data_IF_299723999548
#
_entry.id   IF_299723999548
#
_cell.length_a   1.000
_cell.length_b   1.000
_cell.length_c   1.000
_cell.angle_alpha   90.00
_cell.angle_beta   90.00
_cell.angle_gamma   90.00
#
_symmetry.space_group_name_H-M   'P 1'
#
loop_
_entity.id
_entity.type
_entity.pdbx_description
1 polymer ?
#
# COMPACT_ATOMS: atom_id res chain seq x y z
N UNK A 1 21.49 -28.34 -4.11
CA UNK A 1 21.29 -28.83 -2.56
C UNK A 1 20.73 -30.33 -2.60
N UNK A 2 20.95 -30.85 -1.98
CA UNK A 2 20.38 -31.83 -2.17
C UNK A 2 19.47 -31.86 -0.82
N UNK A 3 17.70 -31.78 -1.02
CA UNK A 3 17.03 -31.19 0.36
C UNK A 3 17.37 -31.95 1.46
N UNK A 4 18.15 -31.07 2.36
CA UNK A 4 18.15 -31.74 3.84
C UNK A 4 17.67 -32.31 4.73
N UNK A 5 16.14 -31.91 4.39
CA UNK A 5 15.02 -31.97 4.57
C UNK A 5 14.33 -33.08 4.40
N UNK A 6 14.59 -33.52 2.87
CA UNK A 6 14.57 -34.86 2.26
C UNK A 6 15.05 -35.69 2.91
N UNK A 7 16.22 -35.76 3.19
CA UNK A 7 17.50 -36.58 3.83
C UNK A 7 16.83 -36.89 5.40
N UNK A 8 16.35 -36.27 5.89
CA UNK A 8 16.12 -36.16 7.36
C UNK A 8 14.64 -37.10 7.66
N UNK A 9 13.48 -37.08 6.94
CA UNK A 9 12.36 -37.42 6.31
C UNK A 9 12.89 -38.96 5.88
N UNK A 10 13.48 -39.28 5.45
CA UNK A 10 13.86 -40.48 5.23
C UNK A 10 14.99 -41.37 6.27
N UNK A 11 15.36 -40.56 6.60
CA UNK A 11 16.60 -41.36 7.91
C UNK A 11 15.52 -41.59 9.16
N UNK A 12 14.24 -40.55 9.31
CA UNK A 12 13.26 -40.64 10.27
C UNK A 12 12.67 -41.96 10.03
N UNK A 13 11.98 -41.88 9.25
CA UNK A 13 11.52 -43.07 8.15
C UNK A 13 11.92 -44.76 8.34
N UNK A 14 13.31 -44.62 8.86
CA UNK A 14 14.54 -45.85 8.42
C UNK A 14 14.86 -46.23 10.24
N UNK A 15 14.60 -44.77 11.04
CA UNK A 15 14.97 -45.18 12.46
C UNK A 15 13.22 -45.41 12.84
N UNK A 16 12.39 -45.60 12.58
CA UNK A 16 10.84 -45.51 13.00
C UNK A 16 10.75 -47.29 12.58
N UNK A 17 11.34 -47.55 11.01
CA UNK A 17 11.27 -48.70 11.02
C UNK A 17 11.95 -49.75 11.38
N UNK A 18 13.06 -49.08 11.93
CA UNK A 18 14.50 -50.10 12.99
C UNK A 18 13.92 -50.45 14.33
N UNK A 19 12.88 -49.57 15.36
CA UNK A 19 12.58 -49.48 16.49
C UNK A 19 11.79 -50.73 16.39
N UNK A 20 10.58 -50.40 15.45
CA UNK A 20 9.75 -51.71 15.99
C UNK A 20 10.42 -53.43 16.04
N UNK A 21 11.43 -53.81 15.20
CA UNK A 21 11.77 -55.11 15.26
C UNK A 21 12.09 -55.31 16.72
N UNK A 22 13.36 -54.35 16.90
CA UNK A 22 13.65 -54.03 18.58
C UNK A 22 12.34 -54.40 19.62
N UNK A 23 11.39 -53.38 19.41
CA UNK A 23 10.17 -53.38 20.65
C UNK A 23 9.57 -54.65 20.57
N UNK A 24 9.80 -55.15 19.62
CA UNK A 24 9.30 -56.94 19.56
C UNK A 24 9.50 -57.85 19.61
N UNK A 25 10.70 -57.74 19.72
CA UNK A 25 12.50 -58.65 20.24
C UNK A 25 11.94 -58.50 21.95
N UNK A 26 12.48 -56.87 22.65
CA UNK A 26 12.58 -56.66 23.91
C UNK A 26 10.95 -57.65 24.83
N UNK A 27 9.63 -56.73 23.69
CA UNK A 27 8.56 -57.91 24.50
C UNK A 27 8.86 -59.29 24.29
N UNK A 28 9.19 -59.89 23.05
CA UNK A 28 9.11 -61.45 23.24
C UNK A 28 10.42 -62.01 24.38
N UNK A 29 11.51 -61.35 24.36
CA UNK A 29 12.38 -61.90 25.39
C UNK A 29 12.12 -60.94 26.63
N UNK A 30 10.81 -60.72 27.37
CA UNK A 30 10.48 -60.10 27.94
C UNK A 30 9.15 -61.52 28.71
N UNK A 31 8.29 -61.78 27.83
CA UNK A 31 7.25 -62.66 28.01
C UNK A 31 7.91 -64.19 28.01
N UNK A 32 9.14 -64.99 27.27
CA UNK A 32 10.35 -65.56 27.36
C UNK A 32 10.62 -65.93 29.11
N UNK A 33 11.23 -64.43 29.28
CA UNK A 33 11.98 -64.47 31.01
C UNK A 33 10.39 -64.50 32.39
N UNK A 34 9.38 -64.04 31.62
CA UNK A 34 7.91 -63.96 32.74
C UNK A 34 7.56 -65.25 32.50
N UNK A 35 7.97 -66.33 31.71
CA UNK A 35 7.34 -67.74 31.25
C UNK A 35 8.59 -68.57 31.99
N UNK A 36 9.81 -68.63 32.08
CA UNK A 36 10.58 -69.23 32.85
C UNK A 36 10.47 -68.67 34.44
N UNK A 37 10.37 -67.62 34.71
CA UNK A 37 10.14 -67.32 36.03
C UNK A 37 8.54 -68.13 36.49
N UNK A 38 7.49 -68.36 35.83
CA UNK A 38 6.42 -68.83 36.06
C UNK A 38 6.86 -70.41 36.37
N UNK A 39 7.73 -71.18 35.67
CA UNK A 39 8.22 -72.43 35.54
C UNK A 39 9.26 -73.01 36.24
N UNK A 40 9.51 -71.90 37.69
CA UNK A 40 10.80 -71.54 38.33
C UNK A 40 12.03 -72.55 37.88
N UNK A 41 12.21 -71.85 36.47
CA UNK A 41 13.30 -72.07 35.50
C UNK A 41 14.25 -71.35 35.71
N UNK A 42 14.97 -71.29 36.38
CA UNK A 42 16.31 -70.10 37.01
C UNK A 42 17.76 -69.93 36.47
N UNK A 43 17.69 -71.07 35.71
CA UNK A 43 18.71 -71.07 34.61
C UNK A 43 18.30 -70.60 33.35
N UNK A 44 16.99 -70.95 32.73
CA UNK A 44 16.99 -70.07 31.74
C UNK A 44 16.73 -68.46 31.88
N UNK A 45 16.30 -67.92 33.15
CA UNK A 45 16.26 -66.56 33.24
C UNK A 45 17.60 -65.67 33.68
N UNK A 46 18.63 -66.50 33.91
CA UNK A 46 19.90 -66.34 34.20
C UNK A 46 20.14 -65.95 32.73
N UNK A 47 20.03 -66.82 31.41
CA UNK A 47 20.66 -66.54 30.26
C UNK A 47 19.62 -65.44 29.87
N UNK A 48 18.65 -65.24 29.67
CA UNK A 48 17.27 -64.31 28.76
C UNK A 48 17.62 -63.20 29.92
N UNK A 49 18.04 -62.79 30.99
CA UNK A 49 17.97 -61.69 31.70
C UNK A 49 19.08 -60.93 31.41
N UNK A 50 20.06 -61.20 30.11
CA UNK A 50 21.68 -60.12 30.21
C UNK A 50 21.46 -59.89 28.58
N UNK A 51 20.34 -60.73 27.73
CA UNK A 51 19.91 -60.52 26.72
C UNK A 51 18.69 -60.06 26.68
N UNK A 52 17.84 -59.38 27.26
CA UNK A 52 16.69 -58.70 27.43
C UNK A 52 17.59 -56.98 28.29
N UNK A 53 18.79 -57.01 28.46
CA UNK A 53 19.24 -55.68 29.22
C UNK A 53 20.10 -55.45 28.17
N UNK A 54 20.32 -56.02 27.63
CA UNK A 54 21.03 -55.73 26.14
C UNK A 54 20.27 -54.81 24.78
N UNK A 55 19.03 -56.05 24.37
CA UNK A 55 17.89 -55.21 23.47
C UNK A 55 17.26 -53.77 24.33
N UNK A 56 16.71 -54.34 25.48
CA UNK A 56 16.40 -53.00 26.13
C UNK A 56 17.06 -51.74 26.24
N UNK A 57 18.60 -51.69 25.72
CA UNK A 57 19.12 -50.62 26.18
C UNK A 57 19.39 -50.13 24.35
N UNK A 58 19.25 -50.98 23.16
CA UNK A 58 18.99 -50.79 21.80
C UNK A 58 18.19 -49.79 21.60
N UNK A 59 17.27 -50.92 22.49
CA UNK A 59 15.21 -49.78 22.03
C UNK A 59 15.58 -48.51 22.53
N UNK A 60 16.11 -48.70 23.38
CA UNK A 60 16.32 -47.01 23.99
C UNK A 60 16.95 -45.78 23.55
N UNK A 61 18.06 -46.63 22.61
CA UNK A 61 18.85 -45.85 21.81
C UNK A 61 18.12 -45.19 20.69
N UNK A 62 17.58 -46.66 20.06
CA UNK A 62 16.28 -45.97 18.69
C UNK A 62 15.71 -45.29 18.96
N UNK A 63 14.62 -45.05 19.86
CA UNK A 63 13.52 -44.13 20.60
C UNK A 63 14.19 -43.10 20.55
N UNK A 64 15.35 -43.32 21.40
CA UNK A 64 15.93 -41.44 21.52
C UNK A 64 16.66 -41.30 20.50
N UNK A 65 17.00 -41.89 19.28
CA UNK A 65 16.97 -41.29 17.89
C UNK A 65 16.30 -40.62 16.97
N UNK A 66 14.78 -41.56 16.86
CA UNK A 66 13.82 -41.23 16.84
C UNK A 66 12.88 -40.06 17.13
N UNK A 67 13.04 -39.86 18.02
CA UNK A 67 12.63 -38.36 19.29
C UNK A 67 13.72 -37.75 18.90
N UNK A 68 14.83 -37.91 18.50
CA UNK A 68 15.98 -36.61 18.04
C UNK A 68 15.41 -35.97 16.72
N UNK A 69 15.01 -36.73 15.71
CA UNK A 69 14.86 -36.72 14.41
C UNK A 69 13.76 -35.97 13.90
N UNK A 70 12.74 -36.26 15.02
CA UNK A 70 11.30 -36.04 15.00
C UNK A 70 11.47 -34.61 15.41
N UNK A 71 12.40 -34.13 16.47
CA UNK A 71 12.32 -32.91 16.71
C UNK A 71 13.36 -31.84 16.12
N UNK A 72 13.95 -32.00 15.63
CA UNK A 72 15.06 -31.66 14.04
C UNK A 72 14.03 -31.42 13.16
N UNK A 73 13.13 -32.39 12.72
CA UNK A 73 12.20 -32.21 12.07
C UNK A 73 10.90 -30.97 12.23
N UNK A 74 10.67 -30.63 13.48
CA UNK A 74 9.72 -29.69 13.59
C UNK A 74 10.20 -28.42 14.20
N UNK A 75 11.60 -28.47 14.05
CA UNK A 75 12.31 -27.37 14.64
C UNK A 75 12.85 -26.44 12.93
N UNK A 76 13.00 -27.61 12.19
CA UNK A 76 12.82 -27.22 10.27
C UNK A 76 11.69 -26.36 9.95
N UNK A 77 10.64 -26.95 10.56
CA UNK A 77 8.88 -26.36 9.59
C UNK A 77 8.95 -24.99 10.45
N UNK A 78 9.58 -25.18 11.76
CA UNK A 78 8.77 -23.68 12.84
C UNK A 78 9.68 -22.44 12.22
N UNK A 79 11.26 -23.10 11.64
CA UNK A 79 11.69 -22.00 10.75
C UNK A 79 11.61 -21.94 9.98
N UNK A 80 11.19 -22.43 9.09
CA UNK A 80 10.90 -22.21 7.48
C UNK A 80 9.59 -21.22 7.30
N UNK A 81 8.34 -21.59 8.78
CA UNK A 81 7.30 -20.79 8.53
C UNK A 81 7.40 -19.42 9.11
N UNK A 82 8.37 -19.45 9.92
CA UNK A 82 8.86 -17.59 10.67
C UNK A 82 9.17 -17.19 8.85
N UNK A 83 10.82 -17.65 8.61
CA UNK A 83 11.40 -17.35 7.26
C UNK A 83 10.60 -16.76 6.22
N UNK A 84 9.02 -17.69 5.90
CA UNK A 84 8.48 -17.60 5.14
C UNK A 84 7.38 -16.61 5.66
N UNK A 85 7.12 -16.04 6.34
CA UNK A 85 5.83 -14.93 7.29
C UNK A 85 6.79 -13.73 6.96
N UNK A 86 8.38 -13.77 7.53
CA UNK A 86 8.69 -12.67 7.46
C UNK A 86 9.70 -12.20 6.12
N UNK A 87 9.16 -12.84 4.96
CA UNK A 87 9.43 -12.90 3.07
C UNK A 87 8.26 -11.88 2.76
N UNK A 88 6.80 -12.83 3.30
CA UNK A 88 5.79 -12.21 3.06
C UNK A 88 5.48 -10.69 3.51
N UNK A 89 5.76 -10.13 4.85
CA UNK A 89 6.16 -9.25 5.78
C UNK A 89 6.36 -8.17 4.87
N UNK A 90 7.90 -8.29 4.48
CA UNK A 90 8.76 -7.30 3.71
C UNK A 90 8.29 -7.46 2.18
N UNK A 91 7.75 -8.47 1.44
CA UNK A 91 6.95 -8.31 0.12
C UNK A 91 5.80 -6.92 0.39
N UNK A 92 5.23 -6.62 1.54
CA UNK A 92 3.96 -6.27 1.58
C UNK A 92 4.37 -4.52 2.33
N UNK A 93 5.39 -4.75 3.06
CA UNK A 93 5.92 -2.90 3.23
C UNK A 93 6.65 -2.64 2.26
N UNK A 94 7.41 -3.56 1.09
CA UNK A 94 8.14 -2.92 -0.01
C UNK A 94 7.12 -2.24 -1.09
N UNK A 95 5.77 -3.21 -1.22
CA UNK A 95 4.46 -2.68 -2.02
C UNK A 95 3.61 -1.40 -1.30
N UNK A 96 3.13 -1.76 0.07
CA UNK A 96 3.09 -0.45 0.70
C UNK A 96 4.04 0.95 0.64
N UNK A 97 5.48 0.74 0.49
CA UNK A 97 6.34 2.25 0.44
C UNK A 97 5.87 2.35 -1.50
N UNK A 98 6.16 1.50 -1.98
CA UNK A 98 6.43 1.74 -3.83
C UNK A 98 4.63 2.59 -3.81
N UNK A 99 3.72 2.35 -3.48
CA UNK A 99 2.02 2.63 -3.60
C UNK A 99 1.89 4.24 -3.01
N UNK A 100 3.04 4.56 -1.69
CA UNK A 100 2.75 5.58 -0.87
C UNK A 100 3.85 6.15 -1.81
N UNK A 101 4.68 6.36 -2.14
CA UNK A 101 5.69 7.01 -3.15
C UNK A 101 4.74 7.46 -4.04
N UNK A 102 4.20 6.46 -5.08
CA UNK A 102 4.01 6.78 -6.02
C UNK A 102 2.36 7.85 -5.80
N UNK A 103 1.57 7.72 -4.93
CA UNK A 103 0.63 8.82 -4.33
C UNK A 103 0.96 9.97 -4.10
N UNK A 104 2.30 10.49 -3.53
CA UNK A 104 2.69 11.56 -3.15
C UNK A 104 2.95 12.17 -4.64
N UNK A 105 3.69 11.74 -5.40
CA UNK A 105 3.88 12.12 -6.70
C UNK A 105 2.57 12.56 -7.47
N UNK A 106 1.93 12.30 -7.17
CA UNK A 106 0.81 12.06 -8.30
C UNK A 106 -0.14 13.44 -7.51
N UNK A 107 -0.08 13.31 -6.22
CA UNK A 107 -0.81 14.63 -5.27
C UNK A 107 0.57 16.32 -6.11
N UNK A 108 1.22 15.88 -5.54
CA UNK A 108 2.08 16.86 -6.04
C UNK A 108 1.79 17.08 -7.44
N UNK A 109 1.90 16.29 -8.22
CA UNK A 109 1.71 17.00 -9.71
C UNK A 109 0.01 17.64 -9.82
N UNK A 110 -0.66 16.94 -9.39
CA UNK A 110 -2.45 17.20 -9.08
C UNK A 110 -2.69 18.86 -8.28
N UNK A 111 -1.58 18.91 -7.26
CA UNK A 111 -1.71 20.48 -6.54
C UNK A 111 -0.64 21.58 -7.66
N UNK A 112 0.22 21.13 -8.47
CA UNK A 112 1.41 22.22 -9.17
C UNK A 112 0.24 22.03 -10.83
N UNK A 113 -0.91 21.42 -11.10
CA UNK A 113 -1.61 21.37 -11.95
C UNK A 113 -2.54 22.71 -11.57
N UNK A 114 -3.05 22.22 -10.07
CA UNK A 114 -4.02 22.80 -9.98
C UNK A 114 -3.66 24.69 -9.68
N UNK A 115 -2.39 24.73 -9.36
CA UNK A 115 -1.53 26.02 -9.24
C UNK A 115 -1.89 26.47 -10.62
N UNK A 116 -1.28 26.37 -12.22
CA UNK A 116 -1.17 26.88 -12.73
C UNK A 116 -2.54 26.52 -13.46
N UNK A 117 -3.57 25.99 -13.30
CA UNK A 117 -5.01 26.29 -13.81
C UNK A 117 -5.50 27.67 -13.21
N UNK A 118 -5.24 28.26 -11.78
CA UNK A 118 -5.63 29.33 -10.68
C UNK A 118 -4.82 30.39 -11.52
N UNK A 119 -3.87 30.24 -11.90
CA UNK A 119 -2.88 31.26 -12.11
C UNK A 119 -3.77 31.95 -13.75
N UNK A 120 -3.31 31.01 -14.60
CA UNK A 120 -4.28 30.79 -16.03
C UNK A 120 -5.62 31.79 -15.63
N UNK A 121 -6.55 31.35 -14.76
CA UNK A 121 -7.68 31.83 -14.59
C UNK A 121 -7.38 33.33 -13.77
N UNK A 122 -6.58 33.67 -13.46
CA UNK A 122 -6.40 34.96 -13.04
C UNK A 122 -5.72 35.92 -14.07
N UNK A 123 -5.08 35.45 -14.77
CA UNK A 123 -4.87 36.19 -15.83
C UNK A 123 -5.93 36.48 -17.10
N UNK A 124 -6.94 35.34 -17.13
CA UNK A 124 -7.67 35.45 -17.74
C UNK A 124 -8.93 36.81 -17.02
N UNK A 125 -9.37 36.96 -15.76
CA UNK A 125 -9.85 37.78 -15.14
C UNK A 125 -9.24 39.17 -14.94
N UNK A 126 -7.97 39.51 -15.53
CA UNK A 126 -6.80 40.28 -15.77
C UNK A 126 -7.72 40.73 -17.13
N UNK A 127 -7.34 40.11 -17.76
CA UNK A 127 -7.45 40.59 -19.27
C UNK A 127 -8.94 40.90 -19.39
N UNK A 128 -10.30 40.31 -18.87
CA UNK A 128 -11.54 40.79 -18.88
C UNK A 128 -11.77 41.77 -18.39
N UNK A 129 -11.27 42.23 -17.36
CA UNK A 129 -11.08 43.45 -16.82
C UNK A 129 -10.46 44.80 -17.50
N UNK A 130 -9.05 44.38 -18.40
CA UNK A 130 -8.75 45.02 -19.09
C UNK A 130 -9.44 45.73 -20.84
N UNK A 131 -10.33 44.66 -20.69
CA UNK A 131 -11.54 44.57 -22.29
C UNK A 131 -12.41 45.87 -21.28
N UNK A 132 -12.77 45.56 -20.34
CA UNK A 132 -14.14 46.64 -19.89
C UNK A 132 -13.62 47.97 -19.52
N UNK A 133 -11.93 48.17 -18.57
CA UNK A 133 -11.12 49.25 -18.88
C UNK A 133 -11.45 50.32 -20.21
N UNK A 134 -10.59 49.50 -21.11
CA UNK A 134 -11.01 50.02 -22.66
C UNK A 134 -12.27 49.88 -23.76
N UNK A 135 -13.26 49.25 -22.75
CA UNK A 135 -15.14 49.76 -23.52
C UNK A 135 -15.50 50.76 -22.65
N UNK A 136 -15.25 51.19 -21.74
CA UNK A 136 -15.44 52.72 -20.88
C UNK A 136 -14.76 53.24 -21.16
N UNK A 137 -13.17 53.32 -21.52
CA UNK A 137 -12.63 54.63 -22.04
C UNK A 137 -13.38 55.37 -23.58
N UNK A 138 -13.67 54.22 -24.27
CA UNK A 138 -14.28 54.17 -25.82
C UNK A 138 -15.81 55.15 -25.72
N UNK A 139 -16.10 54.94 -24.61
CA UNK A 139 -17.79 55.17 -24.43
C UNK A 139 -17.45 56.94 -23.99
N UNK A 140 -16.53 56.71 -22.71
CA UNK A 140 -15.82 58.68 -22.79
C UNK A 140 -15.65 59.18 -23.84
N UNK A 141 -14.76 58.36 -25.06
CA UNK A 141 -14.31 59.01 -26.15
C UNK A 141 -15.93 59.90 -27.14
N UNK A 142 -16.70 58.51 -27.30
CA UNK A 142 -17.68 59.02 -27.93
C UNK A 142 -18.67 59.73 -26.78
N UNK A 143 -18.26 60.03 -26.12
CA UNK A 143 -19.25 60.83 -25.31
C UNK A 143 -18.66 62.37 -25.33
N UNK A 144 -17.25 62.53 -25.62
CA UNK A 144 -16.32 63.52 -25.67
C UNK A 144 -16.41 64.00 -27.11
N UNK A 145 -16.76 63.34 -28.10
CA UNK A 145 -16.70 63.17 -29.32
C UNK A 145 -17.99 64.17 -29.87
N UNK A 146 -19.31 63.55 -29.28
CA UNK A 146 -20.62 63.99 -29.06
C UNK A 146 -21.00 65.43 -28.32
N UNK A 147 -20.32 65.73 -27.30
CA UNK A 147 -20.22 67.14 -26.73
C UNK A 147 -19.89 67.93 -27.68
N UNK A 148 -18.47 67.95 -28.50
CA UNK A 148 -17.69 68.52 -29.01
C UNK A 148 -18.50 69.38 -30.25
N UNK A 149 -18.87 67.97 -31.13
CA UNK A 149 -19.95 68.37 -32.39
C UNK A 149 -21.09 68.90 -31.99
N UNK A 150 -21.96 69.15 -30.78
CA UNK A 150 -22.77 69.35 -30.35
C UNK A 150 -22.38 70.54 -30.15
N UNK A 151 -21.38 71.46 -29.09
CA UNK A 151 -21.01 72.85 -29.03
C UNK A 151 -20.50 73.16 -30.46
N UNK A 152 -19.90 72.92 -31.29
CA UNK A 152 -19.79 73.14 -32.67
C UNK A 152 -20.96 74.00 -33.56
N UNK A 153 -22.14 72.64 -33.40
CA UNK A 153 -23.27 73.55 -34.11
C UNK A 153 -24.13 74.50 -33.37
N UNK A 154 -23.88 73.80 -31.61
CA UNK A 154 -24.37 75.89 -31.08
C UNK A 154 -23.70 77.22 -31.68
N UNK A 155 -22.55 76.86 -31.92
CA UNK A 155 -21.55 77.92 -31.88
C UNK A 155 -21.98 78.34 -33.56
N UNK A 156 -22.30 77.54 -34.64
CA UNK A 156 -22.96 77.85 -36.01
C UNK A 156 -24.26 78.93 -35.54
N UNK A 157 -24.90 78.98 -34.96
CA UNK A 157 -26.22 79.33 -34.40
C UNK A 157 -27.17 77.97 -34.68
N UNK A 158 -26.89 76.60 -35.01
CA UNK A 158 -27.54 76.01 -35.82
C UNK A 158 -28.29 74.82 -34.78
N UNK A 159 -28.23 75.04 -33.34
CA UNK A 159 -28.71 74.86 -32.16
C UNK A 159 -28.31 75.14 -30.80
N UNK A 160 -29.49 75.23 -29.84
CA UNK A 160 -29.67 76.03 -29.10
C UNK A 160 -28.95 75.07 -28.08
N UNK A 161 -27.88 75.74 -26.66
CA UNK A 161 -27.61 75.19 -25.86
C UNK A 161 -28.14 74.51 -25.10
N UNK A 162 -28.00 73.16 -25.16
CA UNK A 162 -28.70 72.12 -24.01
C UNK A 162 -27.55 70.95 -23.79
N UNK A 163 -27.75 70.28 -22.48
CA UNK A 163 -27.05 68.93 -22.30
C UNK A 163 -27.44 68.09 -23.17
N UNK A 164 -26.27 67.15 -23.26
CA UNK A 164 -25.83 66.38 -24.29
C UNK A 164 -25.49 65.02 -23.61
N UNK A 165 -26.48 63.58 -23.74
CA UNK A 165 -26.33 62.74 -23.01
C UNK A 165 -25.27 62.09 -23.44
N UNK A 166 -24.13 61.57 -22.01
CA UNK A 166 -23.36 60.94 -22.42
C UNK A 166 -23.90 58.89 -23.40
N UNK A 167 -23.00 58.46 -24.35
CA UNK A 167 -22.99 56.71 -24.56
C UNK A 167 -22.83 56.22 -23.07
N UNK A 168 -23.74 54.96 -22.91
CA UNK A 168 -23.50 53.92 -21.27
C UNK A 168 -23.70 52.94 -21.83
N UNK A 169 -23.92 52.45 -23.56
CA UNK A 169 -23.93 51.06 -23.61
C UNK A 169 -23.06 49.96 -22.97
N UNK A 170 -21.84 50.30 -22.84
CA UNK A 170 -20.95 49.59 -21.69
C UNK A 170 -20.94 49.65 -20.35
N UNK A 171 -21.26 50.70 -20.12
CA UNK A 171 -21.53 51.01 -18.36
C UNK A 171 -22.74 50.51 -17.95
N UNK A 172 -24.13 50.66 -18.72
CA UNK A 172 -25.20 49.62 -18.08
C UNK A 172 -25.15 48.22 -18.53
N UNK A 173 -24.17 47.29 -19.20
CA UNK A 173 -24.15 46.08 -19.63
C UNK A 173 -23.15 45.91 -18.45
N UNK A 174 -21.91 46.51 -17.87
CA UNK A 174 -21.52 46.02 -16.54
C UNK A 174 -22.15 46.01 -15.35
N UNK A 175 -23.44 47.06 -15.89
CA UNK A 175 -24.03 47.56 -14.21
C UNK A 175 -25.22 45.99 -14.24
N UNK A 176 -25.46 46.08 -15.40
CA UNK A 176 -26.60 44.74 -15.51
C UNK A 176 -26.24 43.15 -15.26
N UNK A 177 -24.93 42.64 -15.41
CA UNK A 177 -24.11 41.68 -15.82
C UNK A 177 -23.67 41.55 -14.37
N UNK A 178 -23.90 40.78 -13.30
CA UNK A 178 -23.82 40.38 -11.98
C UNK A 178 -22.12 39.84 -12.26
N UNK A 179 -21.83 39.36 -13.34
CA UNK A 179 -20.33 38.67 -13.60
C UNK A 179 -19.15 39.66 -13.84
N UNK A 180 -19.62 40.38 -14.98
CA UNK A 180 -19.23 42.17 -15.44
C UNK A 180 -19.39 42.68 -14.07
N UNK A 181 -20.08 42.92 -13.24
CA UNK A 181 -20.13 43.96 -12.21
C UNK A 181 -19.12 43.55 -11.13
N UNK A 182 -18.85 41.74 -10.96
CA UNK A 182 -17.73 41.61 -10.09
C UNK A 182 -16.72 41.77 -10.59
N UNK A 183 -16.31 41.18 -11.89
CA UNK A 183 -15.16 41.36 -12.58
C UNK A 183 -14.17 43.00 -12.41
N UNK A 184 -15.33 43.96 -12.17
CA UNK A 184 -15.17 45.21 -12.63
C UNK A 184 -14.73 45.88 -11.09
N UNK A 185 -15.15 44.96 -10.01
CA UNK A 185 -15.63 45.53 -8.80
C UNK A 185 -14.45 44.74 -8.00
N UNK A 186 -13.76 43.48 -8.48
CA UNK A 186 -12.54 43.05 -7.64
C UNK A 186 -11.31 44.02 -7.95
N UNK A 187 -10.97 44.09 -7.21
CA UNK A 187 -9.34 44.58 -6.36
C UNK A 187 -8.34 43.72 -6.66
N UNK A 188 -7.29 43.46 -6.77
CA UNK A 188 -6.52 42.44 -6.07
C UNK A 188 -6.00 43.06 -4.69
#
# INVERSE_FOLDING_TARGET
>A
MVDTTSSLSERLAEAEQGERPLAEEVNRLAAAKDDAVARSDYTAVGELQPQLDASRQELAIAHATTEALRGALAAIAEQRAADQQQLNLQRQRDQARAQYEAAVLAEHDALDQTQRHMAAVRAGLDAVRQSIEAALDAERLAGDARFDAHQALVQLGEREPAHVGRPNAASAKIHNDPLLSAIWRYRP
#
